data_IF_857091612991
#
_entry.id   IF_857091612991
#
_cell.length_a   1.000
_cell.length_b   1.000
_cell.length_c   1.000
_cell.angle_alpha   90.00
_cell.angle_beta   90.00
_cell.angle_gamma   90.00
#
_symmetry.space_group_name_H-M   'P 1'
#
loop_
_entity.id
_entity.type
_entity.pdbx_description
1 polymer ?
#
# COMPACT_ATOMS: atom_id res chain seq x y z
N UNK A 1 -60.51 18.89 2.24
CA UNK A 1 -58.90 19.32 3.16
C UNK A 1 -58.18 20.12 2.40
N UNK A 2 -58.46 21.70 2.90
CA UNK A 2 -58.18 22.82 2.62
C UNK A 2 -56.62 23.11 2.77
N UNK A 3 -55.89 23.25 2.33
CA UNK A 3 -54.57 23.66 2.14
C UNK A 3 -54.11 25.18 2.17
N UNK A 4 -54.11 26.01 3.18
CA UNK A 4 -53.84 27.35 3.85
C UNK A 4 -52.23 27.46 3.32
N UNK A 5 -52.13 27.94 2.21
CA UNK A 5 -50.90 28.93 1.72
C UNK A 5 -50.29 29.82 2.39
N UNK A 6 -49.80 29.93 3.61
CA UNK A 6 -48.80 31.45 4.20
C UNK A 6 -48.14 31.60 3.36
N UNK A 7 -48.91 32.98 2.85
CA UNK A 7 -47.68 33.86 2.42
C UNK A 7 -47.28 34.68 3.21
N UNK A 8 -45.86 34.28 3.44
CA UNK A 8 -44.69 35.19 4.35
C UNK A 8 -44.34 36.41 3.23
N UNK A 9 -44.82 37.41 3.77
CA UNK A 9 -44.49 38.36 3.10
C UNK A 9 -42.87 38.66 3.69
N UNK A 10 -41.66 38.48 2.95
CA UNK A 10 -40.58 38.80 3.20
C UNK A 10 -40.11 40.10 3.08
N UNK A 11 -40.32 41.27 3.77
CA UNK A 11 -40.03 42.31 3.42
C UNK A 11 -38.40 42.52 3.54
N UNK A 12 -38.10 42.93 2.01
CA UNK A 12 -36.75 43.66 2.29
C UNK A 12 -36.40 44.32 2.94
N UNK A 13 -36.02 45.02 3.63
CA UNK A 13 -35.76 46.10 4.59
C UNK A 13 -34.20 46.24 3.99
N UNK A 14 -34.29 47.40 3.50
CA UNK A 14 -32.99 48.01 2.55
C UNK A 14 -32.74 49.00 4.00
N UNK A 15 -31.53 49.01 4.14
CA UNK A 15 -30.84 49.35 5.40
C UNK A 15 -29.87 50.45 4.97
N UNK A 16 -30.46 51.41 4.19
CA UNK A 16 -29.23 52.52 3.32
C UNK A 16 -29.69 54.19 4.07
N UNK A 17 -30.34 54.14 5.19
CA UNK A 17 -30.99 55.07 5.40
C UNK A 17 -31.18 55.20 6.93
N UNK A 18 -30.19 55.20 7.64
CA UNK A 18 -30.00 55.36 9.03
C UNK A 18 -29.11 56.58 9.29
N UNK A 19 -29.07 57.92 9.59
CA UNK A 19 -28.31 58.79 9.06
C UNK A 19 -27.64 59.05 10.63
N UNK A 20 -27.40 58.23 11.90
CA UNK A 20 -27.32 58.51 13.20
C UNK A 20 -25.84 57.82 13.44
N UNK A 21 -24.98 57.45 12.31
CA UNK A 21 -24.31 56.11 12.43
C UNK A 21 -22.93 57.41 11.43
N UNK A 22 -22.14 58.18 11.78
CA UNK A 22 -21.18 59.42 10.63
C UNK A 22 -20.17 58.22 10.21
N UNK A 23 -20.31 56.93 10.40
CA UNK A 23 -19.03 55.23 10.17
C UNK A 23 -19.43 55.61 8.54
N UNK A 24 -18.38 55.81 7.46
CA UNK A 24 -18.45 55.79 6.01
C UNK A 24 -17.39 54.34 5.72
N UNK A 25 -17.68 53.18 5.32
CA UNK A 25 -17.07 52.12 5.08
C UNK A 25 -16.41 52.66 4.08
N UNK A 26 -15.00 52.62 4.17
CA UNK A 26 -13.78 53.07 3.11
C UNK A 26 -13.68 52.53 1.23
N UNK A 27 -13.88 51.27 1.28
CA UNK A 27 -14.03 50.39 0.01
C UNK A 27 -15.19 50.22 -0.25
N UNK A 28 -15.20 50.14 -1.69
CA UNK A 28 -16.41 49.79 -2.49
C UNK A 28 -16.72 48.55 -2.22
N UNK A 29 -18.01 48.17 -2.69
CA UNK A 29 -18.65 47.27 -2.55
C UNK A 29 -19.28 46.82 -0.88
N UNK A 30 -19.04 47.56 0.39
CA UNK A 30 -19.37 47.60 1.52
C UNK A 30 -20.24 48.24 2.00
N UNK A 31 -20.96 47.61 3.36
CA UNK A 31 -22.15 48.40 4.04
C UNK A 31 -22.16 48.36 4.99
N UNK A 32 -22.69 49.51 6.07
CA UNK A 32 -22.67 49.08 7.28
C UNK A 32 -23.90 48.79 7.87
N UNK A 33 -23.44 47.53 8.43
CA UNK A 33 -24.56 46.29 9.22
C UNK A 33 -25.42 47.05 10.28
N UNK A 34 -26.18 46.14 10.73
CA UNK A 34 -26.70 47.38 12.11
C UNK A 34 -26.14 46.99 13.06
N UNK A 35 -25.38 46.62 13.02
CA UNK A 35 -23.84 46.70 14.84
C UNK A 35 -23.07 47.76 14.65
N UNK A 36 -23.28 48.48 13.30
CA UNK A 36 -21.98 49.80 12.52
C UNK A 36 -21.05 49.33 12.03
N UNK A 37 -20.84 47.85 11.81
CA UNK A 37 -19.56 47.15 11.32
C UNK A 37 -19.84 47.31 9.62
N UNK A 38 -18.77 47.45 9.11
CA UNK A 38 -18.51 47.39 7.73
C UNK A 38 -18.29 46.00 7.61
N UNK A 39 -19.22 45.45 6.41
CA UNK A 39 -19.44 44.42 6.08
C UNK A 39 -19.48 43.92 4.24
N UNK A 40 -19.18 43.07 3.91
CA UNK A 40 -19.38 43.37 2.20
C UNK A 40 -20.59 43.09 1.72
N UNK A 41 -21.13 43.44 0.62
CA UNK A 41 -22.30 43.53 -0.21
C UNK A 41 -22.61 41.61 -0.85
N UNK A 42 -23.55 41.23 -1.02
CA UNK A 42 -23.91 39.76 -0.74
C UNK A 42 -23.53 39.86 -2.05
N UNK A 43 -23.05 40.18 -3.54
CA UNK A 43 -22.69 40.14 -4.80
C UNK A 43 -21.30 39.99 -4.74
N UNK A 44 -20.22 40.83 -3.74
CA UNK A 44 -18.73 40.60 -3.61
C UNK A 44 -18.23 39.86 -2.11
N UNK A 45 -18.14 38.61 -1.81
CA UNK A 45 -18.32 37.90 -0.63
C UNK A 45 -16.74 38.02 -0.66
N UNK A 46 -15.86 38.46 -1.15
CA UNK A 46 -14.53 38.39 -0.70
C UNK A 46 -14.29 39.61 -0.34
N UNK A 47 -12.76 39.77 0.37
CA UNK A 47 -12.17 40.99 0.79
C UNK A 47 -12.01 41.31 2.38
N UNK A 48 -11.62 42.59 2.32
CA UNK A 48 -11.81 43.57 3.36
C UNK A 48 -13.01 44.31 3.61
N UNK A 49 -14.08 44.43 4.43
CA UNK A 49 -14.54 45.79 3.93
C UNK A 49 -14.24 46.74 4.90
N UNK A 50 -13.10 46.64 5.57
CA UNK A 50 -12.46 48.11 6.37
C UNK A 50 -11.46 48.80 5.18
N UNK A 51 -10.77 47.63 4.26
CA UNK A 51 -9.19 48.20 3.34
C UNK A 51 -10.08 49.24 2.68
N UNK A 52 -9.32 49.77 1.86
CA UNK A 52 -9.49 50.66 0.74
C UNK A 52 -9.87 49.89 -0.48
N UNK A 53 -9.41 49.23 -0.58
CA UNK A 53 -9.53 47.73 -1.82
C UNK A 53 -10.95 47.54 -1.73
N UNK A 54 -11.65 47.37 -0.65
CA UNK A 54 -13.39 47.09 -0.27
C UNK A 54 -13.16 45.55 -0.82
N UNK A 55 -14.48 45.04 -1.01
CA UNK A 55 -15.12 43.98 -1.22
C UNK A 55 -14.62 43.67 -2.40
N UNK A 56 -15.03 42.43 -2.95
CA UNK A 56 -14.40 41.76 -4.67
C UNK A 56 -15.42 40.52 -4.74
N UNK A 57 -15.27 40.11 -5.97
CA UNK A 57 -15.76 38.98 -6.32
C UNK A 57 -14.51 38.60 -7.43
N UNK A 58 -14.84 37.16 -8.08
CA UNK A 58 -13.94 36.87 -9.02
C UNK A 58 -15.01 36.19 -10.16
N UNK A 59 -14.65 37.12 -11.12
CA UNK A 59 -15.36 36.42 -12.78
C UNK A 59 -14.31 36.62 -13.85
N UNK A 60 -14.27 35.09 -14.50
CA UNK A 60 -14.58 33.79 -13.92
C UNK A 60 -14.19 33.72 -12.97
N UNK A 61 -15.28 32.79 -12.15
CA UNK A 61 -15.20 32.31 -10.77
C UNK A 61 -13.85 31.09 -10.52
N UNK A 62 -13.50 31.07 -9.61
CA UNK A 62 -12.07 30.40 -9.40
C UNK A 62 -12.07 28.78 -9.84
N UNK A 63 -10.98 28.03 -9.93
CA UNK A 63 -11.29 26.65 -9.68
C UNK A 63 -11.60 26.15 -8.61
N UNK A 64 -12.14 25.19 -8.57
CA UNK A 64 -12.63 24.54 -7.10
C UNK A 64 -11.28 24.54 -6.01
N UNK A 65 -10.38 24.03 -6.14
CA UNK A 65 -9.31 24.14 -5.40
C UNK A 65 -8.31 25.09 -5.85
N UNK A 66 -8.92 26.69 -5.34
CA UNK A 66 -8.66 27.86 -5.43
C UNK A 66 -9.62 28.81 -4.70
N UNK A 67 -9.03 29.95 -4.57
CA UNK A 67 -9.74 31.15 -3.40
C UNK A 67 -9.48 32.24 -4.40
N UNK A 68 -10.23 33.26 -4.42
CA UNK A 68 -10.17 34.75 -4.44
C UNK A 68 -9.20 35.08 -3.66
N UNK A 69 -8.31 35.78 -4.26
CA UNK A 69 -7.12 36.28 -3.18
C UNK A 69 -7.06 38.07 -3.69
N UNK A 70 -7.82 38.36 -4.77
CA UNK A 70 -8.14 39.88 -5.34
C UNK A 70 -8.55 39.58 -6.28
N UNK A 71 -9.33 40.96 -6.63
CA UNK A 71 -9.91 41.29 -7.96
C UNK A 71 -9.56 40.75 -9.12
N UNK A 72 -10.81 39.59 -10.14
CA UNK A 72 -10.29 38.69 -11.08
C UNK A 72 -9.07 38.68 -10.69
N UNK A 73 -8.21 37.82 -9.21
CA UNK A 73 -7.12 37.29 -9.22
C UNK A 73 -7.43 35.92 -7.69
N UNK A 74 -7.31 34.79 -8.88
CA UNK A 74 -7.23 33.14 -8.48
C UNK A 74 -5.89 32.94 -7.80
N UNK A 75 -6.17 32.41 -6.86
CA UNK A 75 -5.05 31.53 -6.07
C UNK A 75 -5.30 30.52 -6.16
N UNK A 76 -4.48 29.07 -6.24
CA UNK A 76 -4.22 27.57 -5.80
C UNK A 76 -4.42 27.70 -4.25
N UNK A 77 -5.43 26.63 -3.67
CA UNK A 77 -5.07 26.58 -2.43
C UNK A 77 -3.96 25.99 -2.19
N UNK A 78 -3.74 25.72 -0.70
CA UNK A 78 -2.44 25.32 -0.33
C UNK A 78 -2.36 23.69 -0.71
N UNK A 79 -1.24 23.15 -1.47
CA UNK A 79 -0.97 22.00 -1.80
C UNK A 79 -1.59 21.37 -3.33
N UNK A 80 -2.07 22.94 -3.70
CA UNK A 80 -2.44 22.88 -5.57
C UNK A 80 -1.52 23.89 -5.99
N UNK A 81 -1.39 23.13 -7.76
CA UNK A 81 -0.58 24.35 -8.65
C UNK A 81 -1.32 24.55 -9.35
N UNK A 82 -1.10 25.19 -10.22
CA UNK A 82 -1.88 25.76 -11.42
C UNK A 82 -1.83 27.28 -11.43
N UNK A 83 -3.16 27.49 -12.34
CA UNK A 83 -3.30 29.22 -12.67
C UNK A 83 -4.85 29.94 -12.33
N UNK A 84 -4.97 28.87 -10.98
CA UNK A 84 -6.80 29.28 -10.27
C UNK A 84 -7.43 29.53 -10.50
N UNK A 85 -7.48 29.62 -12.14
CA UNK A 85 -8.88 29.76 -12.83
C UNK A 85 -9.61 28.64 -13.47
N UNK A 86 -8.66 27.61 -14.12
CA UNK A 86 -9.46 26.84 -15.04
C UNK A 86 -8.15 25.69 -14.06
N UNK A 87 -6.87 25.39 -13.68
CA UNK A 87 -6.28 24.26 -13.36
C UNK A 87 -6.10 24.85 -11.95
N UNK A 88 -5.96 24.16 -11.19
CA UNK A 88 -5.62 23.84 -9.77
C UNK A 88 -5.71 22.20 -9.01
N UNK A 89 -4.48 22.13 -9.93
CA UNK A 89 -4.00 19.78 -9.61
C UNK A 89 -2.44 20.03 -8.51
N UNK A 90 -2.58 18.89 -7.78
CA UNK A 90 -1.63 18.28 -7.22
C UNK A 90 -0.41 18.02 -8.13
N UNK A 91 1.00 18.57 -8.01
CA UNK A 91 1.75 18.43 -8.49
C UNK A 91 2.53 17.00 -8.63
N UNK A 92 2.71 16.60 -9.77
CA UNK A 92 3.65 15.28 -10.04
C UNK A 92 4.78 15.58 -9.72
N UNK A 93 5.45 14.53 -8.36
CA UNK A 93 6.49 14.54 -8.11
C UNK A 93 7.53 13.55 -8.99
N UNK A 94 8.69 14.21 -9.36
CA UNK A 94 9.86 13.19 -9.92
C UNK A 94 10.82 12.53 -8.85
N UNK A 95 10.50 11.74 -9.30
CA UNK A 95 11.26 10.73 -8.08
C UNK A 95 13.29 10.58 -8.66
N UNK A 96 13.91 10.99 -7.96
CA UNK A 96 15.29 11.00 -8.31
C UNK A 96 16.05 9.93 -7.57
N UNK A 97 15.80 9.08 -6.13
CA UNK A 97 16.50 8.04 -5.88
C UNK A 97 14.92 7.11 -4.83
N UNK A 98 15.52 6.36 -4.45
CA UNK A 98 14.88 5.58 -3.22
C UNK A 98 15.91 4.52 -2.67
N UNK A 99 15.49 4.27 -1.19
CA UNK A 99 16.41 3.40 -0.42
C UNK A 99 15.66 2.82 0.64
N UNK A 100 15.30 1.43 0.96
CA UNK A 100 16.31 0.20 0.65
C UNK A 100 15.85 0.39 -1.33
N UNK A 101 17.03 -0.36 -2.20
CA UNK A 101 16.98 -0.84 -3.55
C UNK A 101 16.30 -2.32 -3.58
N UNK A 102 16.16 -3.24 -2.13
CA UNK A 102 15.34 -4.25 -1.97
C UNK A 102 15.08 -4.45 -0.68
N UNK A 103 14.07 -5.44 -0.56
CA UNK A 103 13.46 -5.85 0.49
C UNK A 103 13.07 -7.48 0.87
N UNK A 104 12.84 -7.45 2.02
CA UNK A 104 11.86 -8.99 1.99
C UNK A 104 10.74 -9.29 1.51
N UNK A 105 10.22 -10.54 1.08
CA UNK A 105 9.12 -10.78 0.63
C UNK A 105 7.91 -10.59 1.41
N UNK A 106 8.45 -10.63 3.04
CA UNK A 106 7.20 -11.08 3.98
C UNK A 106 6.88 -9.25 4.03
N UNK A 107 8.04 -8.50 3.48
CA UNK A 107 7.23 -6.99 3.50
C UNK A 107 7.94 -6.14 4.60
N UNK A 108 7.57 -5.09 5.06
CA UNK A 108 7.86 -4.58 6.70
C UNK A 108 9.14 -3.49 6.53
N UNK A 109 9.81 -3.50 5.31
CA UNK A 109 10.78 -2.48 4.92
C UNK A 109 10.33 -0.90 4.38
N UNK A 110 11.15 0.01 5.27
CA UNK A 110 10.69 1.34 5.58
C UNK A 110 11.48 2.10 4.49
N UNK A 111 10.80 2.23 3.00
CA UNK A 111 11.50 2.52 1.81
C UNK A 111 10.90 4.03 1.79
N UNK A 112 12.00 4.94 1.83
CA UNK A 112 12.98 6.42 1.68
C UNK A 112 12.45 6.62 -0.12
N UNK A 113 11.77 7.44 -0.50
CA UNK A 113 11.69 7.77 -1.83
C UNK A 113 12.36 9.23 -1.86
N UNK A 114 13.21 9.80 -2.45
CA UNK A 114 13.78 10.92 -2.67
C UNK A 114 13.32 11.66 -3.57
N UNK A 115 12.27 13.24 -3.50
CA UNK A 115 11.75 13.10 -4.78
C UNK A 115 11.91 14.99 -5.06
N UNK A 116 11.53 15.97 -6.28
CA UNK A 116 11.58 16.80 -6.21
C UNK A 116 10.48 17.44 -7.03
N UNK A 117 10.06 18.66 -6.78
CA UNK A 117 8.56 18.89 -6.88
C UNK A 117 8.65 20.73 -8.05
N UNK A 118 8.31 20.74 -9.01
CA UNK A 118 8.40 21.75 -9.26
C UNK A 118 7.80 23.07 -9.10
N UNK A 119 7.68 23.08 -8.09
CA UNK A 119 6.85 24.13 -7.42
C UNK A 119 7.41 24.68 -5.88
N UNK A 120 8.28 25.33 -5.79
CA UNK A 120 9.02 25.77 -4.84
C UNK A 120 8.12 26.21 -3.52
N UNK A 121 7.00 26.27 -3.42
CA UNK A 121 6.12 26.22 -2.09
C UNK A 121 5.17 25.78 -1.75
N UNK A 122 5.26 24.67 -2.65
CA UNK A 122 4.41 23.33 -2.29
C UNK A 122 4.49 22.08 -1.00
N UNK A 123 3.74 22.79 -0.34
CA UNK A 123 3.66 21.58 1.38
C UNK A 123 3.19 20.93 0.85
N UNK A 124 3.51 19.19 1.08
CA UNK A 124 2.86 18.27 0.94
C UNK A 124 2.18 17.73 2.16
N UNK A 125 1.03 17.72 2.50
CA UNK A 125 -0.22 16.80 3.46
C UNK A 125 -0.01 15.69 2.85
N UNK A 126 -0.33 15.03 2.27
CA UNK A 126 -0.35 13.68 1.87
C UNK A 126 1.03 13.22 0.90
N UNK A 127 0.62 12.16 1.06
CA UNK A 127 1.85 11.20 -0.19
C UNK A 127 1.72 9.63 -0.38
N UNK A 128 1.98 9.06 -0.89
CA UNK A 128 1.62 7.49 -1.97
C UNK A 128 2.72 6.90 -2.58
N UNK A 129 3.64 5.85 -2.23
CA UNK A 129 4.61 5.06 -2.94
C UNK A 129 3.84 3.77 -3.45
N UNK A 130 3.93 3.73 -4.66
CA UNK A 130 3.53 2.25 -5.30
C UNK A 130 4.98 1.68 -5.73
N UNK A 131 4.71 0.25 -6.00
CA UNK A 131 5.68 -0.73 -5.77
C UNK A 131 4.91 -2.15 -7.03
N UNK A 132 5.04 -2.22 -8.50
CA UNK A 132 4.28 -2.76 -9.33
C UNK A 132 2.90 -2.15 -9.15
N UNK A 133 1.75 -3.61 -8.51
CA UNK A 133 1.12 -2.83 -8.70
C UNK A 133 0.18 -2.87 -7.17
N UNK A 134 1.08 -2.58 -6.13
CA UNK A 134 0.80 -2.31 -4.99
C UNK A 134 1.02 -0.36 -4.72
N UNK A 135 0.28 -0.14 -3.94
CA UNK A 135 0.02 1.00 -3.45
C UNK A 135 -0.20 1.27 -2.56
N UNK A 136 0.96 2.00 -1.24
CA UNK A 136 0.97 2.09 0.36
C UNK A 136 1.07 3.73 -0.13
N UNK A 137 0.02 3.69 1.62
CA UNK A 137 0.03 4.81 2.37
C UNK A 137 1.36 5.39 2.74
N UNK A 138 2.03 6.99 2.23
CA UNK A 138 3.19 7.11 3.07
C UNK A 138 2.76 7.60 4.69
N UNK A 139 3.57 7.03 5.11
CA UNK A 139 3.43 7.22 7.29
C UNK A 139 4.37 8.79 7.33
N UNK A 140 5.16 8.97 6.19
CA UNK A 140 5.68 10.67 6.40
C UNK A 140 6.05 11.56 5.24
N UNK A 141 5.32 12.87 4.96
CA UNK A 141 5.68 13.23 3.85
C UNK A 141 6.31 14.17 3.89
N UNK A 142 7.14 14.73 3.26
CA UNK A 142 8.13 16.40 3.00
C UNK A 142 8.14 16.72 1.60
N UNK A 143 8.85 17.38 1.26
CA UNK A 143 8.92 18.42 0.11
C UNK A 143 9.79 17.24 -0.97
N UNK A 144 10.64 17.11 0.30
CA UNK A 144 12.24 16.40 -0.47
C UNK A 144 12.07 14.57 -0.44
N UNK A 145 11.27 14.12 0.64
CA UNK A 145 10.95 12.34 0.04
C UNK A 145 9.63 12.19 0.81
N UNK A 146 9.31 11.22 0.71
CA UNK A 146 8.07 10.33 1.04
C UNK A 146 8.12 9.07 1.58
N UNK A 147 7.89 8.80 2.78
CA UNK A 147 8.38 7.48 3.38
C UNK A 147 7.15 6.52 3.35
N UNK A 148 7.56 5.24 2.95
CA UNK A 148 6.28 4.08 3.15
C UNK A 148 6.75 3.02 3.67
N UNK A 149 5.94 1.98 4.03
CA UNK A 149 6.23 0.68 4.72
C UNK A 149 5.40 -0.28 3.54
N UNK A 150 6.82 -1.66 3.09
CA UNK A 150 6.30 -2.43 1.90
C UNK A 150 5.24 -3.01 2.62
N UNK A 151 4.44 -4.59 1.62
CA UNK A 151 3.74 -5.35 2.50
C UNK A 151 4.74 -6.60 2.00
N UNK A 152 3.79 -7.35 2.01
CA UNK A 152 3.83 -9.11 1.68
C UNK A 152 3.93 -8.84 0.36
N UNK A 153 5.00 -9.42 -0.40
CA UNK A 153 5.15 -9.15 -2.26
C UNK A 153 5.30 -10.54 -2.57
N UNK A 154 5.33 -10.89 -3.74
CA UNK A 154 5.80 -12.38 -4.53
C UNK A 154 7.53 -11.86 -4.39
N UNK A 155 8.32 -13.00 -4.66
CA UNK A 155 9.80 -12.55 -5.13
C UNK A 155 9.77 -11.88 -6.27
N UNK A 156 10.72 -10.77 -7.20
CA UNK A 156 10.81 -10.23 -8.32
C UNK A 156 11.13 -8.12 -8.56
N UNK A 157 11.30 -7.99 -9.47
CA UNK A 157 11.61 -7.03 -9.73
C UNK A 157 10.32 -5.50 -10.02
N UNK A 158 10.12 -4.85 -8.80
CA UNK A 158 8.57 -4.41 -9.65
C UNK A 158 9.02 -2.38 -9.66
N UNK A 159 8.83 -2.11 -10.78
CA UNK A 159 8.70 -0.46 -10.71
C UNK A 159 8.48 0.78 -9.26
N UNK A 160 9.06 1.75 -9.11
CA UNK A 160 8.93 2.41 -8.21
C UNK A 160 8.30 3.67 -8.54
N UNK A 161 7.07 3.97 -8.16
CA UNK A 161 6.76 5.41 -8.23
C UNK A 161 6.24 6.28 -7.57
N UNK A 162 6.46 7.61 -7.18
CA UNK A 162 5.59 8.37 -6.08
C UNK A 162 4.46 9.08 -6.60
N UNK A 163 3.58 9.59 -5.85
CA UNK A 163 2.38 10.57 -6.09
C UNK A 163 2.01 11.43 -4.79
N UNK A 164 1.23 12.44 -4.96
CA UNK A 164 0.66 13.27 -3.73
C UNK A 164 -0.86 13.17 -3.87
N UNK A 165 -1.47 12.05 -5.24
CA UNK A 165 -3.09 11.77 -4.83
C UNK A 165 -3.22 10.61 -5.45
N UNK A 166 -2.69 9.75 -5.60
CA UNK A 166 -2.51 8.23 -5.76
C UNK A 166 -3.47 8.00 -7.46
N UNK A 167 -3.04 9.00 -8.49
CA UNK A 167 -3.43 9.15 -9.42
C UNK A 167 -2.78 9.52 -10.52
N UNK A 168 -1.95 10.53 -10.19
CA UNK A 168 -1.03 10.69 -11.08
C UNK A 168 0.43 10.30 -10.50
N UNK A 169 1.18 9.88 -11.55
CA UNK A 169 2.41 9.18 -10.65
C UNK A 169 4.06 9.58 -11.74
N UNK A 170 5.04 9.41 -10.87
CA UNK A 170 6.17 9.80 -10.96
C UNK A 170 6.64 8.91 -12.08
N UNK A 171 7.38 9.53 -13.51
CA UNK A 171 7.12 8.40 -14.71
C UNK A 171 8.88 8.35 -14.75
N UNK A 172 9.71 7.97 -13.46
CA UNK A 172 10.81 7.80 -13.54
C UNK A 172 10.79 5.98 -13.73
N UNK A 173 12.03 5.04 -14.35
CA UNK A 173 12.23 4.38 -14.71
C UNK A 173 12.97 4.04 -13.58
N UNK A 174 12.49 3.56 -12.34
CA UNK A 174 13.24 2.53 -11.23
C UNK A 174 12.70 1.71 -10.27
N UNK A 175 13.80 0.75 -10.09
CA UNK A 175 12.93 -0.13 -10.01
C UNK A 175 13.15 -1.02 -7.93
N UNK A 176 12.64 -2.02 -7.60
CA UNK A 176 12.79 -2.40 -5.92
C UNK A 176 12.22 -4.00 -6.03
N UNK A 177 13.70 -4.52 -5.52
CA UNK A 177 13.64 -6.15 -5.33
C UNK A 177 13.29 -7.22 -4.42
N UNK A 178 12.07 -7.55 -4.62
CA UNK A 178 11.89 -8.20 -3.52
C UNK A 178 12.85 -9.64 -3.53
N UNK A 179 13.54 -9.87 -2.27
CA UNK A 179 14.26 -10.88 -1.92
C UNK A 179 13.35 -12.19 -2.07
N UNK A 180 13.72 -13.36 -2.23
CA UNK A 180 12.83 -14.73 -1.83
C UNK A 180 13.68 -14.90 -0.30
N UNK A 181 12.70 -14.75 0.66
CA UNK A 181 13.11 -14.88 1.99
C UNK A 181 13.87 -16.48 2.04
N UNK A 182 15.06 -16.66 2.81
CA UNK A 182 15.91 -17.63 2.64
C UNK A 182 15.35 -19.25 2.80
N UNK A 183 14.69 -19.57 1.93
CA UNK A 183 14.17 -20.75 1.76
C UNK A 183 15.54 -21.52 2.17
N UNK A 184 16.65 -20.87 1.59
CA UNK A 184 18.17 -21.86 1.78
C UNK A 184 18.27 -22.04 3.05
N UNK A 185 17.74 -21.48 3.65
CA UNK A 185 18.03 -21.71 5.42
C UNK A 185 17.51 -23.15 6.17
N UNK A 186 16.29 -23.07 5.54
CA UNK A 186 15.84 -25.01 5.77
C UNK A 186 15.51 -25.38 4.97
N UNK A 187 16.16 -25.01 3.70
CA UNK A 187 16.27 -26.15 3.28
C UNK A 187 17.70 -26.64 3.45
N UNK A 188 18.37 -25.98 3.68
CA UNK A 188 19.42 -26.37 4.27
C UNK A 188 19.80 -27.49 5.82
N UNK A 189 18.99 -27.15 6.78
CA UNK A 189 18.69 -27.72 7.83
C UNK A 189 17.48 -29.03 7.50
N UNK A 190 16.80 -29.25 6.58
CA UNK A 190 16.42 -30.73 5.77
C UNK A 190 17.21 -31.27 5.13
N UNK A 191 18.13 -30.56 4.53
CA UNK A 191 19.63 -31.24 3.68
C UNK A 191 20.06 -31.59 4.50
N UNK A 192 20.44 -31.52 5.69
CA UNK A 192 21.79 -31.70 6.61
C UNK A 192 21.12 -33.20 7.32
N UNK A 193 19.75 -32.70 7.89
CA UNK A 193 18.94 -34.09 8.71
C UNK A 193 18.89 -35.29 7.78
N UNK A 194 18.39 -35.05 6.42
CA UNK A 194 18.64 -36.07 5.69
C UNK A 194 19.36 -36.94 5.68
N UNK A 195 20.60 -36.40 5.21
CA UNK A 195 22.31 -36.94 5.22
C UNK A 195 22.77 -37.60 6.24
N UNK A 196 22.25 -36.96 7.33
CA UNK A 196 22.22 -37.99 8.54
C UNK A 196 21.53 -39.04 8.61
N UNK A 197 20.03 -38.54 9.00
CA UNK A 197 19.49 -40.34 8.60
C UNK A 197 20.19 -41.15 7.76
N UNK A 198 20.75 -41.12 6.38
CA UNK A 198 21.37 -41.82 5.02
C UNK A 198 22.60 -42.39 5.97
N UNK A 199 23.06 -41.70 7.04
CA UNK A 199 24.11 -42.25 7.67
C UNK A 199 23.83 -43.11 8.23
N UNK A 200 22.83 -42.52 9.32
CA UNK A 200 22.06 -43.96 10.71
C UNK A 200 21.93 -45.12 9.72
N UNK A 201 21.09 -45.20 8.78
CA UNK A 201 20.51 -46.51 8.89
C UNK A 201 22.03 -46.95 7.75
N UNK A 202 22.71 -46.34 6.93
CA UNK A 202 23.76 -47.22 6.40
C UNK A 202 24.79 -47.80 7.66
N UNK A 203 24.96 -46.94 8.50
CA UNK A 203 25.13 -47.66 9.75
C UNK A 203 24.89 -48.87 10.26
N UNK A 204 23.72 -48.73 10.54
CA UNK A 204 22.53 -49.97 11.06
C UNK A 204 22.41 -50.91 10.37
N UNK A 205 22.56 -50.80 8.82
CA UNK A 205 22.37 -51.80 7.91
C UNK A 205 23.81 -52.52 7.67
N UNK A 206 24.92 -51.92 8.10
CA UNK A 206 26.32 -52.31 8.27
C UNK A 206 26.42 -53.51 9.49
N UNK A 207 26.30 -52.72 10.25
CA UNK A 207 26.30 -53.62 11.93
C UNK A 207 25.20 -54.81 11.55
N UNK A 208 23.94 -54.56 10.93
CA UNK A 208 23.31 -56.25 10.53
C UNK A 208 23.91 -57.17 9.89
N UNK A 209 24.92 -56.36 9.24
CA UNK A 209 25.63 -57.40 7.86
C UNK A 209 26.41 -58.05 8.58
N UNK A 210 27.43 -57.43 9.66
CA UNK A 210 28.21 -57.61 10.38
C UNK A 210 27.96 -59.22 11.14
N UNK A 211 26.94 -58.39 12.14
CA UNK A 211 26.11 -59.89 13.15
C UNK A 211 25.80 -60.72 12.56
N UNK A 212 25.41 -60.77 10.67
CA UNK A 212 25.32 -61.94 10.37
C UNK A 212 25.97 -62.85 9.58
N UNK A 213 27.01 -62.32 9.68
CA UNK A 213 28.50 -63.41 9.29
C UNK A 213 29.05 -63.89 10.39
N UNK A 214 28.44 -63.76 11.88
CA UNK A 214 28.75 -64.25 13.32
C UNK A 214 28.12 -65.34 13.58
N UNK A 215 26.46 -65.55 12.83
CA UNK A 215 25.72 -66.19 12.70
C UNK A 215 25.94 -67.55 11.81
N UNK A 216 26.69 -67.40 10.83
CA UNK A 216 26.70 -68.48 10.34
C UNK A 216 27.80 -69.05 10.40
N UNK A 217 29.29 -68.65 10.98
CA UNK A 217 29.65 -69.28 11.29
C UNK A 217 29.52 -70.53 12.59
N UNK A 218 28.37 -70.28 13.10
CA UNK A 218 27.87 -71.46 14.25
C UNK A 218 26.50 -71.73 13.77
N UNK A 219 26.34 -72.08 12.33
CA UNK A 219 25.50 -72.67 11.96
C UNK A 219 25.96 -73.98 11.32
N UNK A 220 26.96 -73.88 10.80
CA UNK A 220 27.63 -75.21 10.35
C UNK A 220 28.54 -76.22 10.84
N UNK A 221 27.90 -76.13 12.55
CA UNK A 221 28.76 -77.26 13.33
C UNK A 221 27.14 -77.51 13.58
N UNK A 222 25.94 -77.76 13.30
CA UNK A 222 25.06 -78.72 13.30
C UNK A 222 24.69 -79.03 11.98
N UNK A 223 25.06 -80.44 12.27
CA UNK A 223 24.25 -81.64 11.40
C UNK A 223 24.39 -82.54 12.27
N UNK A 224 23.39 -83.88 11.85
CA UNK A 224 22.77 -84.43 10.76
C UNK A 224 21.10 -84.62 10.52
N UNK A 225 21.27 -84.70 8.96
CA UNK A 225 20.44 -86.14 8.88
C UNK A 225 19.11 -86.98 9.48
N UNK A 226 17.86 -86.03 8.89
CA UNK A 226 17.29 -87.39 8.64
C UNK A 226 16.14 -87.00 8.27
N UNK A 227 16.08 -87.89 6.71
CA UNK A 227 15.01 -87.70 5.84
C UNK A 227 13.70 -88.10 6.22
N UNK A 228 13.23 -86.92 5.99
CA UNK A 228 11.46 -87.16 6.06
C UNK A 228 10.79 -86.53 4.51
N UNK A 229 10.65 -87.60 4.13
CA UNK A 229 9.51 -87.57 3.09
C UNK A 229 7.80 -86.81 3.86
N UNK A 230 7.81 -85.72 3.45
CA UNK A 230 6.27 -85.06 3.80
C UNK A 230 5.46 -84.36 2.04
N UNK A 231 4.91 -84.94 1.52
CA UNK A 231 3.89 -84.24 0.60
C UNK A 231 3.30 -83.27 1.35
N UNK A 232 2.98 -82.18 0.99
CA UNK A 232 2.39 -81.19 1.42
C UNK A 232 1.53 -80.83 -0.06
N UNK A 233 0.30 -80.48 -0.25
CA UNK A 233 -0.67 -80.57 -1.02
C UNK A 233 -0.22 -78.62 -1.54
N UNK A 234 -0.61 -78.55 -2.73
CA UNK A 234 -0.01 -77.32 -3.82
C UNK A 234 -1.10 -75.94 -3.15
N UNK A 235 -0.78 -75.18 -2.38
CA UNK A 235 -1.92 -74.11 -1.72
C UNK A 235 -1.12 -73.65 -2.70
N UNK A 236 -1.96 -72.56 -3.36
CA UNK A 236 -2.03 -71.97 -4.88
C UNK A 236 -1.92 -70.46 -4.37
N UNK A 237 -0.98 -70.01 -4.81
CA UNK A 237 -0.33 -68.36 -4.42
C UNK A 237 -1.82 -67.68 -3.95
N UNK A 238 -2.06 -67.45 -3.21
CA UNK A 238 -3.00 -66.13 -3.03
C UNK A 238 -2.29 -64.85 -3.50
N UNK A 239 -2.68 -64.18 -4.67
CA UNK A 239 -1.74 -62.87 -4.65
C UNK A 239 -1.38 -61.94 -3.24
N UNK A 240 -0.51 -62.01 -2.60
CA UNK A 240 -0.34 -61.29 -1.82
C UNK A 240 -0.41 -59.22 -2.41
N UNK A 241 -1.06 -58.86 -1.68
CA UNK A 241 -1.55 -57.43 -2.07
C UNK A 241 -0.17 -57.11 -1.66
N UNK A 242 0.71 -56.33 -2.81
CA UNK A 242 2.18 -55.99 -2.38
C UNK A 242 1.57 -54.48 -1.14
N UNK A 243 2.54 -54.15 -0.41
CA UNK A 243 2.67 -52.91 -0.16
C UNK A 243 2.50 -51.86 -0.19
N UNK A 244 3.14 -51.72 -1.47
CA UNK A 244 3.79 -51.28 -2.62
C UNK A 244 1.94 -50.52 -3.25
N UNK A 245 1.16 -51.13 -3.57
CA UNK A 245 -1.06 -51.46 -3.75
C UNK A 245 -1.14 -50.44 -2.73
N UNK A 246 -0.64 -50.27 -1.42
CA UNK A 246 -1.75 -49.65 -0.43
C UNK A 246 -0.93 -48.31 -0.10
N UNK A 247 0.34 -48.16 -0.25
CA UNK A 247 1.16 -46.62 -0.78
C UNK A 247 0.50 -45.87 -1.44
N UNK A 248 0.51 -46.70 -3.33
CA UNK A 248 -0.26 -45.84 -4.04
C UNK A 248 -1.32 -45.32 -3.88
N UNK A 249 -2.25 -45.98 -3.26
CA UNK A 249 -3.60 -45.51 -3.20
C UNK A 249 -3.46 -43.94 -1.98
N UNK A 250 -2.89 -44.22 -1.01
CA UNK A 250 -2.49 -43.08 -0.23
C UNK A 250 -2.04 -41.80 -1.03
N UNK A 251 -1.63 -41.93 -1.95
CA UNK A 251 -0.24 -40.58 -2.79
C UNK A 251 -1.16 -39.99 -3.64
N UNK A 252 -2.76 -40.38 -4.24
CA UNK A 252 -3.84 -40.06 -5.16
C UNK A 252 -4.82 -39.54 -4.83
N UNK A 253 -5.30 -39.46 -3.47
CA UNK A 253 -5.96 -38.63 -2.98
C UNK A 253 -5.85 -37.52 -2.45
#
# INVERSE_FOLDING_TARGET
MIFISLFILSVKYNPSDDPKSGIKCKGPHTFVNGTGKCECSADFPFGDPSSEIGCWTCNPPCDLNAHCYGPDQCRCNEGFIGDGLDVCEKPVPSLKNFIPKSGSVNGGEKITLFISVIAPNYTAIKGFCRIGPMIYDAISVNTTHITCITDKSKPGSFPVSASFDAVHWSTDNATFTYNADGATQVSIFFGLFSTFLIILLGYMIFYYLQKTDKFMEQADEVLPLTKWHMNTPHITPQAEQTWFDFLWNIIIE
#
